data_IF_895423726647
#
_entry.id   IF_895423726647
#
_cell.length_a   1.000
_cell.length_b   1.000
_cell.length_c   1.000
_cell.angle_alpha   90.00
_cell.angle_beta   90.00
_cell.angle_gamma   90.00
#
_symmetry.space_group_name_H-M   'P 1'
#
loop_
_entity.id
_entity.type
_entity.pdbx_description
1 polymer ?
#
# COMPACT_ATOMS: atom_id res chain seq x y z
N UNK A 1 5.51 8.35 -24.21
CA UNK A 1 5.53 9.56 -23.48
C UNK A 1 4.86 8.58 -22.23
N UNK A 2 6.14 7.70 -21.79
CA UNK A 2 5.15 7.13 -20.56
C UNK A 2 5.69 7.56 -19.05
N UNK A 3 4.49 8.07 -18.50
CA UNK A 3 4.70 8.67 -16.96
C UNK A 3 5.41 7.24 -16.33
N UNK A 4 6.56 7.77 -15.73
CA UNK A 4 7.86 6.60 -15.40
C UNK A 4 6.94 6.00 -14.12
N UNK A 5 6.48 4.54 -14.34
CA UNK A 5 5.98 3.97 -12.73
C UNK A 5 6.58 4.08 -11.43
N UNK A 6 7.89 4.50 -11.56
CA UNK A 6 9.12 5.51 -10.88
C UNK A 6 8.59 6.45 -10.10
N UNK A 7 8.19 6.92 -10.34
CA UNK A 7 7.40 8.82 -10.24
C UNK A 7 5.90 8.51 -9.41
N UNK A 8 5.24 7.88 -9.82
CA UNK A 8 4.29 6.85 -8.94
C UNK A 8 4.67 6.10 -7.90
N UNK A 9 5.30 5.66 -7.88
CA UNK A 9 6.19 4.59 -6.92
C UNK A 9 6.50 5.45 -5.80
N UNK A 10 7.36 6.62 -6.30
CA UNK A 10 7.91 7.61 -5.35
C UNK A 10 6.83 8.68 -4.56
N UNK A 11 6.18 9.22 -5.25
CA UNK A 11 4.69 9.58 -4.55
C UNK A 11 4.07 8.63 -3.62
N UNK A 12 3.93 7.31 -4.16
CA UNK A 12 3.20 7.41 -3.31
C UNK A 12 3.75 6.47 -1.99
N UNK A 13 5.16 6.39 -2.13
CA UNK A 13 6.11 6.02 -0.78
C UNK A 13 5.92 7.27 -0.24
N UNK A 14 6.31 8.06 0.04
CA UNK A 14 6.95 9.51 0.02
C UNK A 14 5.56 10.54 1.28
N UNK A 15 4.20 10.39 0.08
CA UNK A 15 3.31 10.92 0.64
C UNK A 15 2.09 10.09 1.37
N UNK A 16 1.61 8.92 0.72
CA UNK A 16 0.75 7.88 0.68
C UNK A 16 0.70 7.07 2.45
N UNK A 17 2.03 6.27 2.23
CA UNK A 17 2.40 5.24 3.00
C UNK A 17 2.94 5.42 3.94
N UNK A 18 3.67 6.59 4.29
CA UNK A 18 3.76 7.32 6.41
C UNK A 18 2.07 7.57 6.75
N UNK A 19 1.22 8.48 5.98
CA UNK A 19 0.28 8.49 6.23
C UNK A 19 -0.84 7.34 6.76
N UNK A 20 -0.60 6.12 5.67
CA UNK A 20 -1.15 4.82 5.95
C UNK A 20 -0.55 4.37 6.83
N UNK A 21 0.60 4.08 7.20
CA UNK A 21 1.50 3.42 8.11
C UNK A 21 1.09 4.40 9.94
N UNK A 22 1.05 5.70 9.83
CA UNK A 22 0.97 6.43 10.75
C UNK A 22 -0.77 5.83 11.50
N UNK A 23 -1.28 6.17 10.32
CA UNK A 23 -3.32 5.65 10.55
C UNK A 23 -3.48 4.56 11.15
N UNK A 24 -2.57 3.25 10.62
CA UNK A 24 -2.52 2.10 11.37
C UNK A 24 -2.15 1.75 12.60
N UNK A 25 -1.06 2.42 12.87
CA UNK A 25 -0.27 2.05 14.02
C UNK A 25 -0.99 3.27 15.24
N UNK A 26 -1.54 4.05 15.05
CA UNK A 26 -2.45 5.37 15.95
C UNK A 26 -3.73 4.14 16.13
N UNK A 27 -4.30 3.68 15.17
CA UNK A 27 -5.89 3.11 15.43
C UNK A 27 -6.10 1.81 15.60
N UNK A 28 -4.48 0.95 15.41
CA UNK A 28 -4.61 -0.32 15.61
C UNK A 28 -5.09 -1.03 16.46
N UNK A 29 -5.18 -0.55 18.00
CA UNK A 29 -6.15 -0.48 18.94
C UNK A 29 -7.65 -0.62 19.20
N UNK A 30 -7.96 0.11 18.33
CA UNK A 30 -9.36 0.94 17.78
C UNK A 30 -9.98 0.50 16.58
N UNK A 31 -9.11 -0.10 15.94
CA UNK A 31 -9.92 -0.88 14.54
C UNK A 31 -10.45 -2.45 14.45
N UNK A 32 -11.73 -2.42 14.13
CA UNK A 32 -12.37 -3.82 13.93
C UNK A 32 -11.42 -4.20 12.77
N UNK A 33 -11.38 -5.86 12.44
CA UNK A 33 -10.87 -6.13 11.20
C UNK A 33 -11.27 -6.51 10.08
N UNK A 34 -12.40 -5.40 10.06
CA UNK A 34 -13.27 -5.34 8.93
C UNK A 34 -12.30 -3.78 8.44
N UNK A 35 -12.18 -2.64 9.13
CA UNK A 35 -11.65 -1.70 9.37
C UNK A 35 -10.14 -1.53 8.98
N UNK A 36 -9.53 -2.64 8.96
CA UNK A 36 -8.01 -3.00 9.25
C UNK A 36 -7.81 -3.30 7.54
N UNK A 37 -8.78 -5.01 7.14
CA UNK A 37 -9.31 -4.38 5.83
C UNK A 37 -9.35 -3.81 4.88
N UNK A 38 -10.10 -2.74 5.43
CA UNK A 38 -10.22 -1.34 4.27
C UNK A 38 -9.06 -0.89 4.02
N UNK A 39 -8.19 -0.58 4.98
CA UNK A 39 -6.94 -0.09 5.21
C UNK A 39 -5.72 -0.74 3.97
N UNK A 40 -5.88 -2.01 4.04
CA UNK A 40 -4.77 -3.10 3.37
C UNK A 40 -5.76 -3.08 1.58
N UNK A 41 -6.77 -2.56 1.49
CA UNK A 41 -7.47 -2.49 0.32
C UNK A 41 -7.04 -1.28 -0.67
N UNK A 42 -6.87 -0.27 0.36
CA UNK A 42 -6.22 1.09 0.09
C UNK A 42 -4.95 0.79 -0.44
N UNK A 43 -3.96 -0.17 0.43
CA UNK A 43 -2.69 0.00 -0.27
C UNK A 43 -3.08 -1.54 -1.15
N UNK A 44 -3.80 -2.33 -1.72
CA UNK A 44 -3.91 -3.26 -2.85
C UNK A 44 -3.97 -2.27 -4.03
N UNK A 45 -4.74 -0.98 -3.84
CA UNK A 45 -5.34 -0.49 -4.90
C UNK A 45 -4.38 0.24 -5.19
N UNK A 46 -3.36 1.04 -4.47
CA UNK A 46 -2.27 1.68 -4.75
C UNK A 46 -0.97 1.25 -5.50
N UNK A 47 -0.78 -0.38 -5.19
CA UNK A 47 -0.54 -1.34 -5.91
C UNK A 47 -0.24 -1.52 -7.21
N UNK A 48 -1.97 -1.59 -7.20
CA UNK A 48 -2.79 -1.79 -8.74
C UNK A 48 -2.56 -0.54 -9.55
N UNK A 49 -2.44 0.48 -8.83
CA UNK A 49 -2.35 1.27 -9.82
C UNK A 49 -1.07 2.27 -10.15
N UNK A 50 -0.07 1.67 -9.77
CA UNK A 50 1.54 1.80 -9.25
C UNK A 50 1.81 0.59 -10.39
N UNK A 51 1.48 -0.40 -10.66
CA UNK A 51 2.13 -1.55 -11.36
C UNK A 51 1.43 -1.62 -12.26
N UNK A 52 -0.05 -1.31 -12.51
CA UNK A 52 -0.52 -1.09 -13.94
C UNK A 52 -0.72 -2.14 -14.48
N UNK A 53 -0.53 -2.40 -15.70
CA UNK A 53 -0.47 -4.20 -16.36
C UNK A 53 0.64 -5.01 -15.44
N UNK A 54 1.36 -4.68 -14.89
CA UNK A 54 2.63 -5.35 -14.47
C UNK A 54 1.93 -5.87 -12.96
N UNK A 55 0.43 -5.36 -12.38
CA UNK A 55 -0.12 -6.41 -11.14
C UNK A 55 -0.42 -7.61 -11.52
N UNK A 56 0.03 -8.49 -10.74
CA UNK A 56 -0.71 -9.93 -11.01
C UNK A 56 -1.52 -10.21 -9.64
N UNK A 57 -0.60 -10.40 -8.63
CA UNK A 57 -1.17 -10.37 -7.24
C UNK A 57 -0.77 -9.47 -5.99
N UNK A 58 -1.42 -9.21 -5.30
CA UNK A 58 -1.30 -8.58 -4.24
C UNK A 58 0.47 -9.04 -3.54
N UNK A 59 1.11 -9.68 -3.54
CA UNK A 59 2.29 -10.65 -2.67
C UNK A 59 3.24 -10.20 -3.51
N UNK A 60 2.92 -10.29 -4.79
CA UNK A 60 4.08 -9.91 -5.77
C UNK A 60 4.42 -8.67 -5.73
N UNK A 61 2.93 -7.96 -5.87
CA UNK A 61 3.04 -5.80 -5.78
C UNK A 61 4.03 -5.97 -4.65
N UNK A 62 3.38 -6.15 -3.07
CA UNK A 62 4.55 -6.10 -2.13
C UNK A 62 6.44 -6.61 -2.61
N UNK A 63 6.80 -7.66 -3.44
CA UNK A 63 7.39 -8.22 -3.20
C UNK A 63 8.05 -7.08 -4.06
N UNK A 64 7.44 -6.52 -5.29
CA UNK A 64 8.37 -5.54 -6.43
C UNK A 64 8.29 -4.35 -6.09
N UNK A 65 7.48 -3.52 -5.12
CA UNK A 65 7.15 -2.35 -4.41
C UNK A 65 8.17 -2.16 -3.15
N UNK A 66 8.98 -3.65 -2.76
CA UNK A 66 9.36 -3.28 -1.40
C UNK A 66 8.74 -2.96 -0.04
N UNK A 67 7.46 -2.72 -0.34
CA UNK A 67 6.24 -3.35 0.81
C UNK A 67 6.04 -4.54 1.67
N UNK A 68 5.58 -4.36 2.78
CA UNK A 68 4.99 -5.34 3.29
C UNK A 68 3.57 -4.98 3.93
N UNK A 69 2.32 -6.10 4.14
CA UNK A 69 0.97 -5.44 4.87
C UNK A 69 1.51 -4.96 5.83
N UNK A 70 -0.07 -4.14 5.82
CA UNK A 70 -0.29 -3.21 7.06
C UNK A 70 -0.13 -3.77 8.41
N UNK A 71 -0.85 -5.31 8.09
CA UNK A 71 -1.34 -5.79 9.31
C UNK A 71 0.10 -6.70 9.63
N UNK A 72 1.07 -6.82 9.39
CA UNK A 72 2.37 -7.68 9.71
C UNK A 72 3.21 -6.88 10.34
N UNK A 73 3.05 -5.60 10.69
CA UNK A 73 4.13 -4.52 11.09
C UNK A 73 3.30 -4.00 12.49
N UNK A 74 2.58 -4.69 13.23
CA UNK A 74 2.09 -5.03 14.38
C UNK A 74 2.58 -5.89 15.30
#
# INVERSE_FOLDING_TARGET
MGTPTDQLKAIYLTFILPRLMYASLVWSSSLTSTQQQQLEDVQKRACRIILGPAYTNYGHALTTLNLSTLASRH
#
